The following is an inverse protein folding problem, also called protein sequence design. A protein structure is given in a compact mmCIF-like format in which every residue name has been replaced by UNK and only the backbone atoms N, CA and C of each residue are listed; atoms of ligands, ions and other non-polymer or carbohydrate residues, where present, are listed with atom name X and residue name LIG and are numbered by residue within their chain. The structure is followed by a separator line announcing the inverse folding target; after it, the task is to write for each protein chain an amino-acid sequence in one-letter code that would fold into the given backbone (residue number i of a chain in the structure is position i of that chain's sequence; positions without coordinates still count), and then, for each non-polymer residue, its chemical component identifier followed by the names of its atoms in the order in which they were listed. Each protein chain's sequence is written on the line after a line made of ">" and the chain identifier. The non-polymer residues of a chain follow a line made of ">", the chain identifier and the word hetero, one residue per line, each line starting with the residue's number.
data_IF_511988020134
#
_entry.id   IF_511988020134
#
_cell.length_a   1.000
_cell.length_b   1.000
_cell.length_c   1.000
_cell.angle_alpha   90.00
_cell.angle_beta   90.00
_cell.angle_gamma   90.00
#
_symmetry.space_group_name_H-M   'P 1'
#
loop_
_entity.id
_entity.type
_entity.pdbx_description
1 polymer ?
#
# COMPACT_ATOMS: atom_id res chain seq x y z
N UNK A 1 28.71 -31.38 16.36
CA UNK A 1 28.74 -29.68 16.63
C UNK A 1 27.37 -29.39 15.56
N UNK A 2 26.48 -29.43 15.98
CA UNK A 2 25.28 -28.96 14.91
C UNK A 2 24.98 -27.26 15.35
N UNK A 3 25.25 -26.62 14.27
CA UNK A 3 24.85 -25.03 13.90
C UNK A 3 23.40 -25.05 13.98
N UNK A 4 22.87 -24.59 15.03
CA UNK A 4 21.63 -24.71 15.37
C UNK A 4 20.91 -23.10 14.64
N UNK A 5 20.55 -23.18 13.34
CA UNK A 5 19.72 -22.45 12.55
C UNK A 5 18.66 -22.00 13.53
N UNK A 6 18.44 -21.07 13.97
CA UNK A 6 17.27 -20.37 14.77
C UNK A 6 16.43 -19.50 13.98
N UNK A 7 15.44 -20.10 13.46
CA UNK A 7 14.16 -19.55 12.47
C UNK A 7 13.41 -19.06 14.19
N UNK A 8 13.41 -17.48 13.92
CA UNK A 8 12.24 -17.08 15.38
C UNK A 8 11.06 -16.72 14.67
N UNK A 9 10.28 -17.02 15.78
CA UNK A 9 8.75 -17.80 15.41
C UNK A 9 8.43 -15.97 14.81
N UNK A 10 7.60 -16.21 13.89
CA UNK A 10 6.73 -14.93 13.53
C UNK A 10 5.24 -15.11 14.14
N UNK A 11 5.13 -14.34 14.82
CA UNK A 11 4.34 -14.07 15.49
C UNK A 11 3.02 -13.10 15.33
N UNK A 12 2.10 -13.30 14.69
CA UNK A 12 1.02 -12.69 14.88
C UNK A 12 0.16 -12.07 15.87
N UNK A 13 0.55 -10.60 16.35
CA UNK A 13 -0.09 -9.93 17.34
C UNK A 13 -0.31 -8.51 17.02
N UNK A 14 -1.65 -8.38 16.84
CA UNK A 14 -2.66 -7.61 17.05
C UNK A 14 -1.29 -6.00 17.59
N UNK A 15 -1.73 -5.36 16.09
CA UNK A 15 -1.69 -3.60 16.24
C UNK A 15 -0.32 -3.53 17.25
N UNK A 16 1.13 -4.38 16.53
CA UNK A 16 2.65 -3.65 16.89
C UNK A 16 3.05 -1.95 15.92
N UNK A 17 3.35 -1.26 16.45
CA UNK A 17 3.84 -0.01 15.78
C UNK A 17 4.74 -0.35 14.04
N UNK A 18 5.31 -1.88 14.11
CA UNK A 18 5.99 -2.05 13.43
C UNK A 18 4.90 -2.94 12.03
N UNK A 19 4.09 -3.21 12.37
CA UNK A 19 3.26 -3.59 11.26
C UNK A 19 2.42 -2.63 10.30
N UNK A 20 2.06 -1.65 10.96
CA UNK A 20 1.71 -0.51 10.29
C UNK A 20 2.67 0.77 9.34
N UNK A 21 3.66 0.54 10.00
CA UNK A 21 4.79 0.69 9.22
C UNK A 21 5.34 -0.20 7.93
N UNK A 22 5.42 -1.25 7.99
CA UNK A 22 5.72 -2.30 7.35
C UNK A 22 4.71 -2.08 6.37
N UNK A 23 3.41 -2.21 6.05
CA UNK A 23 1.95 -1.62 5.27
C UNK A 23 2.44 -0.74 4.33
N UNK A 24 2.82 0.84 5.17
CA UNK A 24 3.16 1.94 4.59
C UNK A 24 4.28 1.76 3.87
N UNK A 25 5.70 1.32 4.19
CA UNK A 25 6.63 0.83 3.28
C UNK A 25 6.28 0.08 1.82
N UNK A 26 5.44 -1.13 2.08
CA UNK A 26 5.21 -2.08 0.92
C UNK A 26 4.28 -0.90 0.07
N UNK A 27 3.40 -0.04 0.51
CA UNK A 27 2.66 0.85 -0.70
C UNK A 27 3.42 1.83 -0.98
N UNK A 28 4.56 2.58 -0.21
CA UNK A 28 5.26 3.41 -0.81
C UNK A 28 6.18 2.69 -1.94
N UNK A 29 6.59 1.22 -1.57
CA UNK A 29 7.74 0.73 -2.55
C UNK A 29 6.68 0.35 -3.77
N UNK A 30 5.87 -0.15 -3.95
CA UNK A 30 4.81 -0.86 -5.13
C UNK A 30 4.28 0.66 -5.63
N UNK A 31 3.75 1.83 -5.02
CA UNK A 31 3.29 2.91 -5.63
C UNK A 31 4.83 3.90 -6.93
N UNK A 32 5.70 3.45 -6.21
CA UNK A 32 7.27 4.16 -6.95
C UNK A 32 7.26 2.92 -8.33
N UNK A 33 7.17 1.68 -8.17
CA UNK A 33 7.62 0.81 -8.91
C UNK A 33 6.50 0.43 -10.11
N UNK A 34 5.15 0.75 -9.71
CA UNK A 34 3.91 0.93 -10.50
C UNK A 34 3.86 2.13 -11.46
N UNK A 35 4.23 3.13 -10.77
CA UNK A 35 4.25 4.34 -11.81
C UNK A 35 5.14 4.40 -12.64
N UNK A 36 6.15 3.22 -12.60
CA UNK A 36 7.00 3.34 -14.17
C UNK A 36 6.98 2.37 -14.67
N UNK A 37 6.35 1.05 -14.40
CA UNK A 37 6.51 -0.32 -14.88
C UNK A 37 4.48 -0.89 -15.11
N UNK A 38 4.47 -1.58 -16.36
CA UNK A 38 3.11 -2.39 -15.56
C UNK A 38 2.94 -3.24 -14.84
N UNK A 39 1.62 -3.88 -14.59
CA UNK A 39 1.41 -4.73 -12.93
C UNK A 39 2.40 -6.23 -13.29
N UNK A 40 2.79 -6.22 -14.31
CA UNK A 40 3.13 -8.17 -14.75
C UNK A 40 4.45 -7.37 -14.82
N UNK A 41 4.99 -6.79 -15.12
CA UNK A 41 6.66 -5.95 -15.08
C UNK A 41 7.07 -6.17 -13.64
N UNK A 42 6.37 -6.02 -12.23
CA UNK A 42 6.46 -6.20 -11.27
C UNK A 42 6.36 -7.10 -10.11
N UNK A 43 7.68 -7.87 -9.63
CA UNK A 43 7.11 -9.08 -8.63
C UNK A 43 6.91 -8.69 -7.13
N UNK A 44 5.81 -9.44 -6.42
CA UNK A 44 5.89 -9.31 -4.95
C UNK A 44 6.95 -9.31 -4.00
N UNK A 45 8.09 -10.43 -4.53
CA UNK A 45 9.65 -10.23 -3.88
C UNK A 45 10.15 -9.10 -4.32
N UNK A 46 10.06 -8.52 -5.58
CA UNK A 46 10.79 -7.41 -5.51
C UNK A 46 10.25 -5.97 -4.71
N UNK A 47 9.02 -6.00 -4.81
CA UNK A 47 8.71 -5.22 -3.73
C UNK A 47 8.71 -5.30 -2.51
N UNK A 48 8.63 -6.46 -2.10
CA UNK A 48 8.77 -7.13 -0.83
C UNK A 48 10.84 -6.48 -0.27
N UNK A 49 11.23 -7.08 -1.60
CA UNK A 49 12.75 -6.43 -0.78
C UNK A 49 12.65 -4.89 -1.10
N UNK A 50 12.59 -4.63 -1.45
CA UNK A 50 12.43 -2.63 -1.83
C UNK A 50 12.06 -2.13 -0.31
N UNK A 51 11.05 -2.94 0.12
CA UNK A 51 10.24 -2.26 1.23
C UNK A 51 10.91 -3.03 2.82
N UNK A 52 11.91 -3.64 2.28
CA UNK A 52 12.44 -4.46 3.46
C UNK A 52 11.38 -5.27 4.77
N UNK A 53 11.00 -6.21 3.70
CA UNK A 53 10.07 -7.30 4.39
C UNK A 53 10.07 -8.35 4.20
N UNK A 54 9.64 -9.31 4.71
CA UNK A 54 9.63 -10.76 4.01
C UNK A 54 8.84 -10.79 3.52
N UNK A 55 8.15 -11.79 1.86
CA UNK A 55 7.36 -11.61 1.33
C UNK A 55 6.04 -12.08 1.69
N UNK A 56 6.16 -12.94 2.81
CA UNK A 56 4.73 -13.27 3.58
C UNK A 56 4.04 -12.19 4.00
N UNK A 57 4.43 -11.21 4.15
CA UNK A 57 3.79 -10.09 4.79
C UNK A 57 3.10 -9.04 3.58
N UNK A 58 3.00 -9.54 2.42
CA UNK A 58 2.47 -9.12 1.30
C UNK A 58 1.48 -9.48 1.45
N UNK A 59 1.36 -11.31 0.87
CA UNK A 59 -0.03 -11.99 1.08
C UNK A 59 -0.68 -11.71 2.76
N UNK A 60 -0.40 -11.64 3.80
CA UNK A 60 -1.03 -11.43 4.98
C UNK A 60 -1.69 -9.83 4.87
N UNK A 61 -0.77 -8.57 4.55
CA UNK A 61 -1.50 -7.42 4.47
C UNK A 61 -2.61 -6.84 3.08
N UNK A 62 -2.05 -7.91 2.20
CA UNK A 62 -2.92 -7.57 1.09
C UNK A 62 -3.55 -8.61 0.49
N UNK A 63 -3.55 -9.98 0.71
CA UNK A 63 -4.12 -10.77 -0.36
C UNK A 63 -3.08 -11.03 -1.04
N UNK A 64 -2.07 -10.75 -1.68
CA UNK A 64 -1.04 -11.23 -2.44
C UNK A 64 -1.11 -9.90 -3.62
N UNK A 65 -0.79 -9.85 -4.89
CA UNK A 65 0.11 -8.73 -5.58
C UNK A 65 -1.05 -7.32 -5.79
N UNK A 66 -2.16 -8.59 -6.61
CA UNK A 66 -3.73 -7.79 -6.23
C UNK A 66 -3.73 -6.37 -5.73
N UNK A 67 -4.02 -7.12 -4.42
CA UNK A 67 -4.45 -5.95 -3.65
C UNK A 67 -3.17 -5.25 -2.97
N UNK A 68 -1.66 -5.63 -3.11
CA UNK A 68 -0.81 -4.67 -3.38
C UNK A 68 -1.14 -3.36 -4.15
N UNK A 69 -1.26 -4.06 -5.42
CA UNK A 69 -1.47 -3.16 -6.56
C UNK A 69 -2.81 -2.06 -6.41
N UNK A 70 -4.05 -2.61 -5.70
CA UNK A 70 -5.12 -1.52 -5.60
C UNK A 70 -4.42 -0.67 -4.60
N UNK A 71 -4.03 -0.85 -3.84
CA UNK A 71 -3.43 0.11 -2.07
C UNK A 71 -2.23 1.20 -3.03
N UNK A 72 -1.68 0.83 -3.50
CA UNK A 72 -0.40 1.77 -4.43
C UNK A 72 -1.24 2.75 -4.74
N UNK A 73 -2.15 2.15 -6.03
CA UNK A 73 -3.40 3.42 -6.85
C UNK A 73 -4.09 3.80 -5.88
N UNK A 74 -4.66 3.87 -4.88
CA UNK A 74 -5.40 4.61 -4.40
C UNK A 74 -4.11 5.78 -3.50
N UNK A 75 -2.84 5.35 -3.01
CA UNK A 75 -1.94 5.77 -2.77
C UNK A 75 -1.43 7.35 -3.60
N UNK A 76 -1.62 6.80 -5.14
CA UNK A 76 -0.75 7.25 -5.78
C UNK A 76 -2.01 8.78 -6.60
N UNK A 77 -3.61 8.26 -6.32
CA UNK A 77 -4.46 8.86 -6.41
C UNK A 77 -4.66 10.03 -5.64
N UNK A 78 -4.48 9.53 -4.13
CA UNK A 78 -4.64 10.82 -2.94
C UNK A 78 -3.33 11.54 -3.12
N UNK A 79 -1.89 11.34 -3.83
CA UNK A 79 -1.36 12.10 -3.59
C UNK A 79 -1.37 13.09 -4.83
N UNK A 80 -2.45 12.65 -6.03
CA UNK A 80 -2.23 13.54 -6.96
C UNK A 80 -3.80 14.36 -6.96
N UNK A 81 -4.72 14.32 -5.69
CA UNK A 81 -5.75 15.07 -5.33
C UNK A 81 -5.27 16.23 -5.10
N UNK A 82 -5.41 17.19 -5.36
CA UNK A 82 -5.33 18.62 -6.06
C UNK A 82 -5.46 19.10 -4.12
N UNK A 83 -4.52 19.87 -3.82
CA UNK A 83 -4.14 20.61 -2.14
C UNK A 83 -5.76 21.60 -1.76
N UNK A 84 -6.64 21.57 -2.79
CA UNK A 84 -7.84 22.41 -2.54
C UNK A 84 -8.19 21.23 -3.34
N UNK A 85 -9.44 20.36 -2.68
CA UNK A 85 -10.69 19.40 -3.34
C UNK A 85 -11.58 20.72 -3.86
N UNK A 86 -12.62 20.74 -4.99
CA UNK A 86 -13.29 21.75 -5.39
C UNK A 86 -14.36 22.36 -4.33
N UNK A 87 -14.18 23.75 -4.18
CA UNK A 87 -15.09 24.49 -3.61
C UNK A 87 -16.32 23.76 -4.41
N UNK A 88 -17.46 23.22 -4.13
CA UNK A 88 -18.45 23.08 -4.68
C UNK A 88 -19.26 24.41 -4.75
N UNK A 89 -18.86 25.05 -5.49
CA UNK A 89 -19.57 26.37 -5.86
C UNK A 89 -20.60 25.71 -5.73
N UNK A 90 -21.91 26.22 -5.09
CA UNK A 90 -23.44 26.56 -5.23
C UNK A 90 -23.78 25.85 -6.59
N UNK A 91 -24.05 25.09 -6.78
CA UNK A 91 -24.90 24.73 -8.15
C UNK A 91 -26.62 25.04 -7.28
N UNK A 92 -26.82 26.10 -7.73
CA UNK A 92 -28.29 26.39 -8.49
C UNK A 92 -29.76 25.70 -7.57
N UNK A 93 -29.14 25.48 -6.22
CA UNK A 93 -30.85 24.76 -6.04
C UNK A 93 -31.45 25.39 -4.78
N UNK A 94 -30.83 27.23 -5.14
CA UNK A 94 -31.93 28.33 -4.41
C UNK A 94 -32.56 29.40 -5.10
N UNK A 95 -32.54 28.91 -5.96
CA UNK A 95 -33.39 29.39 -7.28
C UNK A 95 -34.23 28.54 -8.13
N UNK A 96 -35.80 28.16 -8.08
CA UNK A 96 -36.25 27.51 -8.60
C UNK A 96 -38.21 26.99 -8.29
N UNK A 97 -37.74 27.59 -6.41
CA UNK A 97 -39.51 26.67 -5.61
C UNK A 97 -39.94 28.16 -5.33
N UNK A 98 -40.33 29.05 -6.11
CA UNK A 98 -41.19 30.10 -5.56
C UNK A 98 -42.37 30.41 -6.08
#
# INVERSE_FOLDING_TARGET
>A
MNIVVAQEPSTAARGRPGGDESRARMIAASARMFAERSFDGVSVREIANAADVNVSAVSYHFGGKRGLYIAALEQLLEEMRPVGGPVIERTEADMADG
#
